data_IF_285835162971
#
_entry.id   IF_285835162971
#
_cell.length_a   1.000
_cell.length_b   1.000
_cell.length_c   1.000
_cell.angle_alpha   90.00
_cell.angle_beta   90.00
_cell.angle_gamma   90.00
#
_symmetry.space_group_name_H-M   'P 1'
#
loop_
_entity.id
_entity.type
_entity.pdbx_description
1 polymer ?
#
# COMPACT_ATOMS: atom_id res chain seq x y z
N UNK A 1 -36.40 22.35 -8.62
CA UNK A 1 -34.62 22.15 -8.39
C UNK A 1 -34.31 21.93 -6.83
N UNK A 2 -33.77 20.89 -7.11
CA UNK A 2 -32.81 19.89 -5.74
C UNK A 2 -31.86 20.55 -6.09
N UNK A 3 -30.87 20.75 -4.51
CA UNK A 3 -30.23 20.86 -4.19
C UNK A 3 -29.46 19.74 -4.08
N UNK A 4 -28.07 19.73 -5.15
CA UNK A 4 -26.91 18.56 -5.31
C UNK A 4 -26.22 18.88 -3.72
N UNK A 5 -26.45 18.22 -2.71
CA UNK A 5 -25.75 18.47 -1.66
C UNK A 5 -25.02 17.39 -1.31
N UNK A 6 -24.32 16.93 -2.25
CA UNK A 6 -22.92 15.61 -2.97
C UNK A 6 -21.59 16.10 -2.37
N UNK A 7 -21.73 16.19 -0.92
CA UNK A 7 -19.88 15.87 -0.17
C UNK A 7 -19.95 14.61 -0.32
N UNK A 8 -18.61 15.13 -1.27
CA UNK A 8 -17.57 13.65 -1.11
C UNK A 8 -17.08 13.45 -0.24
N UNK A 9 -17.37 12.25 0.32
CA UNK A 9 -16.58 11.62 1.27
C UNK A 9 -15.09 11.97 1.36
N UNK A 10 -14.91 11.95 2.35
CA UNK A 10 -12.70 12.75 3.11
C UNK A 10 -12.61 11.16 2.33
N UNK A 11 -11.69 11.30 2.21
CA UNK A 11 -10.42 9.98 2.09
C UNK A 11 -9.58 10.00 3.40
N UNK A 12 -10.21 9.07 4.28
CA UNK A 12 -10.12 9.01 5.51
C UNK A 12 -8.31 8.27 5.48
N UNK A 13 -7.15 8.20 6.37
CA UNK A 13 -5.77 7.79 6.29
C UNK A 13 -6.11 6.34 6.59
N UNK A 14 -5.58 5.47 5.51
CA UNK A 14 -5.66 4.31 5.01
C UNK A 14 -4.81 3.70 6.11
N UNK A 15 -5.32 3.08 6.79
CA UNK A 15 -5.31 1.97 8.20
C UNK A 15 -5.51 0.86 7.70
N UNK A 16 -4.75 0.02 6.77
CA UNK A 16 -4.66 -0.65 6.34
C UNK A 16 -4.68 -2.04 8.07
N UNK A 17 -5.91 -2.71 8.15
CA UNK A 17 -5.20 -3.35 9.74
C UNK A 17 -4.21 -3.95 10.00
N UNK A 18 -3.77 -4.62 11.01
CA UNK A 18 -2.97 -5.54 11.26
C UNK A 18 -3.60 -6.60 11.04
N UNK A 19 -2.66 -7.75 10.01
CA UNK A 19 -3.16 -9.13 10.20
C UNK A 19 -3.24 -9.89 11.51
N UNK A 20 -4.83 -10.84 11.58
CA UNK A 20 -4.42 -11.28 13.13
C UNK A 20 -3.92 -12.11 13.14
N UNK A 21 -3.31 -12.94 14.44
CA UNK A 21 -2.77 -13.57 14.43
C UNK A 21 -2.48 -15.18 13.53
N UNK A 22 -1.11 -15.16 12.97
CA UNK A 22 -1.51 -16.52 12.02
C UNK A 22 -1.73 -16.13 10.65
N UNK A 23 -2.03 -14.99 10.35
CA UNK A 23 -1.54 -14.52 8.76
C UNK A 23 -0.94 -13.95 8.65
N UNK A 24 -0.27 -13.59 7.54
CA UNK A 24 1.49 -12.59 7.48
C UNK A 24 0.87 -11.73 6.57
N UNK A 25 1.39 -10.65 6.66
CA UNK A 25 0.95 -8.94 5.73
C UNK A 25 1.08 -9.40 4.53
N UNK A 26 0.32 -8.10 3.59
CA UNK A 26 1.07 -8.62 2.34
C UNK A 26 2.05 -8.26 1.87
N UNK A 27 3.04 -8.51 0.76
CA UNK A 27 4.30 -8.42 0.84
C UNK A 27 4.35 -7.82 -1.12
N UNK A 28 5.26 -6.93 -0.92
CA UNK A 28 5.28 -6.22 -2.64
C UNK A 28 6.13 -7.67 -3.41
N UNK A 29 6.00 -7.66 -4.26
CA UNK A 29 6.49 -8.52 -5.57
C UNK A 29 7.99 -8.87 -5.24
N UNK A 30 8.19 -9.98 -4.85
CA UNK A 30 9.57 -10.47 -5.14
C UNK A 30 10.42 -10.73 -6.29
N UNK A 31 11.42 -10.33 -6.10
CA UNK A 31 12.83 -10.70 -7.70
C UNK A 31 12.90 -11.80 -8.27
N UNK A 32 12.17 -12.64 -8.14
CA UNK A 32 12.07 -13.84 -9.00
C UNK A 32 10.66 -13.36 -9.52
N UNK A 33 9.05 -13.23 -9.11
CA UNK A 33 7.69 -12.96 -9.85
C UNK A 33 8.43 -11.09 -10.62
N UNK A 34 9.45 -10.20 -10.48
CA UNK A 34 9.55 -9.48 -11.29
C UNK A 34 10.54 -9.88 -12.16
N UNK A 35 11.55 -10.92 -12.55
CA UNK A 35 12.18 -11.52 -13.48
C UNK A 35 11.04 -12.06 -14.53
N UNK A 36 9.87 -12.68 -13.61
CA UNK A 36 8.73 -13.60 -14.92
C UNK A 36 8.19 -12.54 -15.12
N UNK A 37 7.58 -11.53 -15.02
CA UNK A 37 7.06 -10.24 -15.18
C UNK A 37 7.61 -9.51 -16.35
N UNK A 38 9.06 -9.79 -16.66
CA UNK A 38 9.64 -9.21 -17.67
C UNK A 38 10.31 -10.46 -18.60
N UNK A 39 9.82 -11.51 -18.21
CA UNK A 39 10.45 -12.47 -19.34
C UNK A 39 9.71 -12.75 -20.68
N UNK A 40 9.77 -12.22 -21.76
CA UNK A 40 7.96 -12.58 -22.90
C UNK A 40 8.21 -14.18 -23.30
N UNK A 41 9.14 -14.72 -22.68
CA UNK A 41 8.75 -16.44 -22.64
C UNK A 41 7.81 -17.01 -21.76
N UNK A 42 8.02 -15.97 -20.20
CA UNK A 42 7.02 -16.53 -19.42
C UNK A 42 5.78 -16.31 -19.78
N UNK A 43 4.63 -17.87 -19.18
CA UNK A 43 3.07 -17.28 -19.45
C UNK A 43 2.24 -16.56 -18.61
N UNK A 44 3.52 -15.42 -17.74
CA UNK A 44 2.90 -14.69 -17.05
C UNK A 44 3.51 -13.18 -17.54
N UNK A 45 4.19 -13.20 -18.57
CA UNK A 45 4.97 -11.59 -19.16
C UNK A 45 3.79 -10.89 -18.99
N UNK A 46 4.03 -9.93 -18.40
CA UNK A 46 3.20 -8.49 -17.80
C UNK A 46 2.18 -8.50 -17.05
N UNK A 47 1.98 -9.79 -16.63
CA UNK A 47 0.65 -9.88 -16.14
C UNK A 47 0.40 -9.11 -14.40
N UNK A 48 -0.33 -8.23 -14.06
CA UNK A 48 -0.42 -7.38 -12.91
C UNK A 48 -0.28 -7.98 -11.80
N UNK A 49 -0.81 -9.31 -11.72
CA UNK A 49 -2.04 -9.99 -10.72
C UNK A 49 -0.69 -10.91 -10.29
N UNK A 50 0.83 -11.13 -11.00
CA UNK A 50 1.62 -11.94 -10.43
C UNK A 50 2.11 -12.07 -8.88
N UNK A 51 2.01 -13.18 -8.51
CA UNK A 51 2.86 -13.79 -6.80
C UNK A 51 3.00 -15.62 -7.26
N UNK A 52 3.05 -15.28 -5.72
CA UNK A 52 4.12 -16.68 -5.34
C UNK A 52 3.89 -16.62 -4.03
N UNK A 53 4.35 -18.07 -3.22
CA UNK A 53 4.34 -18.37 -1.98
C UNK A 53 4.29 -16.55 -0.88
N UNK A 54 6.49 -16.43 -1.44
CA UNK A 54 7.00 -15.44 -0.76
C UNK A 54 6.31 -14.19 -0.92
N UNK A 55 5.45 -13.64 -2.18
CA UNK A 55 4.89 -12.20 -2.25
C UNK A 55 3.82 -12.14 -2.79
N UNK A 56 3.13 -11.34 -2.49
CA UNK A 56 1.71 -10.46 -2.91
C UNK A 56 0.68 -10.57 -2.15
N UNK A 57 -0.52 -10.48 -2.58
CA UNK A 57 -1.60 -10.45 -1.70
C UNK A 57 -2.03 -11.31 -1.05
N UNK A 58 -1.67 -11.43 0.79
CA UNK A 58 -2.37 -12.64 1.77
C UNK A 58 -3.11 -12.42 2.68
N UNK A 59 -3.15 -11.07 3.63
CA UNK A 59 -4.05 -11.00 4.76
C UNK A 59 -5.63 -9.99 3.49
N UNK A 60 -5.16 -9.25 2.65
CA UNK A 60 -5.67 -8.77 1.89
C UNK A 60 -6.87 -9.68 0.78
N UNK A 61 -6.21 -10.86 0.49
CA UNK A 61 -6.54 -11.90 -0.59
C UNK A 61 -8.28 -12.23 0.40
N UNK A 62 -7.12 -13.19 1.61
CA UNK A 62 -8.41 -13.79 2.78
C UNK A 62 -9.65 -12.75 3.33
N UNK A 63 -9.54 -11.65 3.57
CA UNK A 63 -10.26 -10.54 3.87
C UNK A 63 -11.33 -9.83 2.93
N UNK A 64 -10.80 -9.84 1.51
CA UNK A 64 -11.71 -9.67 0.48
C UNK A 64 -12.86 -10.46 0.59
N UNK A 65 -12.63 -11.58 0.24
CA UNK A 65 -13.62 -12.13 0.39
C UNK A 65 -13.21 -14.60 0.56
N UNK A 66 -13.87 -14.93 1.63
CA UNK A 66 -13.37 -16.27 1.74
C UNK A 66 -14.12 -17.03 0.09
N UNK A 67 -13.06 -17.54 -0.04
CA UNK A 67 -13.39 -18.42 -1.83
C UNK A 67 -13.76 -17.78 -3.22
N UNK A 68 -13.53 -16.09 -3.07
CA UNK A 68 -13.37 -15.79 -4.12
C UNK A 68 -12.02 -16.03 -5.09
N UNK A 69 -12.26 -17.77 -5.57
CA UNK A 69 -10.85 -17.95 -6.17
C UNK A 69 -11.76 -17.73 -7.53
N UNK A 70 -11.06 -17.17 -8.43
CA UNK A 70 -11.69 -17.31 -9.73
C UNK A 70 -10.86 -18.61 -10.06
N UNK A 71 -11.90 -19.18 -11.20
CA UNK A 71 -11.85 -21.02 -11.85
C UNK A 71 -10.52 -20.81 -12.11
N UNK A 72 -9.58 -21.49 -11.51
CA UNK A 72 -8.09 -21.68 -11.96
C UNK A 72 -8.06 -22.61 -13.19
N UNK A 73 -6.65 -22.06 -13.68
CA UNK A 73 -6.65 -23.26 -15.28
C UNK A 73 -5.50 -24.65 -14.51
N UNK A 74 -5.94 -25.47 -15.67
CA UNK A 74 -5.40 -26.83 -15.14
C UNK A 74 -3.62 -26.61 -14.51
N UNK A 75 -2.69 -25.78 -15.52
CA UNK A 75 -1.48 -25.14 -14.97
C UNK A 75 -1.62 -24.63 -13.69
N UNK A 76 -2.24 -23.52 -13.39
CA UNK A 76 -1.88 -22.92 -12.32
C UNK A 76 -3.10 -23.66 -10.94
N UNK A 77 -3.58 -24.47 -11.45
CA UNK A 77 -3.63 -26.21 -10.07
C UNK A 77 -2.37 -26.71 -10.09
N UNK A 78 -1.89 -27.32 -11.45
CA UNK A 78 -0.62 -28.14 -11.49
C UNK A 78 0.14 -27.30 -10.63
N UNK A 79 0.52 -26.11 -10.30
CA UNK A 79 1.50 -25.22 -9.95
C UNK A 79 1.14 -24.90 -7.87
N UNK A 80 0.06 -25.24 -7.87
CA UNK A 80 -0.51 -25.01 -6.75
C UNK A 80 -0.16 -26.61 -6.02
N UNK A 81 -0.66 -27.69 -6.65
CA UNK A 81 -0.11 -28.77 -5.76
C UNK A 81 1.14 -29.05 -5.48
N UNK A 82 1.82 -28.95 -6.91
CA UNK A 82 3.37 -29.13 -7.15
C UNK A 82 4.06 -28.81 -6.09
N UNK A 83 4.26 -29.69 -4.55
CA UNK A 83 5.46 -29.40 -3.96
C UNK A 83 6.94 -28.78 -4.37
N UNK A 84 7.41 -28.82 -5.65
CA UNK A 84 8.52 -28.25 -6.31
C UNK A 84 8.22 -27.06 -6.92
N UNK A 85 7.09 -26.42 -6.60
CA UNK A 85 6.55 -25.19 -7.60
C UNK A 85 7.12 -24.07 -6.71
N UNK A 86 7.44 -22.88 -6.83
CA UNK A 86 7.51 -21.51 -5.78
C UNK A 86 5.80 -21.26 -5.75
N UNK A 87 4.94 -21.83 -6.41
CA UNK A 87 3.19 -21.49 -6.40
C UNK A 87 2.84 -22.81 -5.25
N UNK A 88 3.31 -23.37 -4.85
CA UNK A 88 3.08 -24.51 -3.97
C UNK A 88 1.99 -23.93 -2.91
N UNK A 89 0.92 -24.19 -2.46
CA UNK A 89 -0.03 -23.55 -1.90
C UNK A 89 -0.09 -21.93 -2.03
N UNK A 90 0.03 -21.30 -3.16
CA UNK A 90 0.28 -19.66 -3.54
C UNK A 90 -1.38 -19.81 -3.79
N UNK A 91 -2.53 -19.54 -2.83
CA UNK A 91 -4.00 -19.56 -3.38
C UNK A 91 -4.08 -17.84 -4.07
N UNK A 92 -3.18 -17.03 -3.91
CA UNK A 92 -3.40 -15.63 -4.86
C UNK A 92 -2.73 -15.77 -6.08
N UNK A 93 -2.05 -17.29 -6.42
CA UNK A 93 -1.42 -17.02 -7.58
C UNK A 93 -2.64 -17.28 -8.97
N UNK A 94 -2.34 -16.47 -9.80
CA UNK A 94 -2.88 -16.53 -10.88
C UNK A 94 -2.17 -16.37 -12.46
N UNK A 95 -2.33 -16.47 -13.42
CA UNK A 95 -2.44 -16.04 -14.95
C UNK A 95 -3.18 -15.32 -15.64
N UNK A 96 -2.46 -15.02 -17.14
CA UNK A 96 -3.56 -14.30 -18.01
C UNK A 96 -4.94 -15.28 -17.61
N UNK A 97 -4.85 -16.23 -18.33
CA UNK A 97 -6.05 -17.09 -18.90
C UNK A 97 -7.11 -17.19 -17.37
N UNK A 98 -6.73 -17.15 -16.16
CA UNK A 98 -7.79 -18.08 -14.57
C UNK A 98 -7.51 -16.41 -13.82
N UNK A 99 -6.58 -15.43 -13.66
CA UNK A 99 -6.31 -14.54 -13.30
C UNK A 99 -7.37 -13.15 -13.33
N UNK A 100 -7.81 -12.31 -12.33
CA UNK A 100 -7.89 -11.17 -13.14
C UNK A 100 -7.68 -10.45 -14.21
N UNK A 101 -8.34 -9.89 -14.78
CA UNK A 101 -8.32 -8.70 -15.91
C UNK A 101 -8.11 -7.30 -15.22
N UNK A 102 -7.37 -6.27 -15.91
CA UNK A 102 -6.99 -4.71 -15.86
C UNK A 102 -8.43 -4.21 -16.76
N UNK A 103 -9.08 -3.17 -15.73
CA UNK A 103 -9.77 -2.54 -17.31
C UNK A 103 -9.59 -1.11 -16.64
N UNK A 104 -9.93 -0.32 -17.47
CA UNK A 104 -9.64 1.46 -17.45
C UNK A 104 -11.30 1.55 -17.70
N UNK A 105 -11.75 2.60 -16.56
CA UNK A 105 -12.92 3.37 -17.07
C UNK A 105 -12.80 4.82 -17.33
N UNK A 106 -13.03 5.23 -18.89
CA UNK A 106 -12.67 6.12 -19.51
C UNK A 106 -13.79 6.82 -19.20
N UNK A 107 -13.87 8.64 -19.12
CA UNK A 107 -14.64 9.62 -18.96
C UNK A 107 -15.76 9.34 -20.08
N UNK A 108 -15.43 9.09 -21.14
CA UNK A 108 -15.87 8.78 -22.36
C UNK A 108 -17.34 7.05 -22.43
N UNK A 109 -17.11 7.07 -20.79
CA UNK A 109 -17.79 5.89 -20.74
C UNK A 109 -17.47 4.10 -21.25
N UNK A 110 -16.25 4.52 -22.39
CA UNK A 110 -15.26 3.45 -23.13
C UNK A 110 -14.81 2.77 -21.87
N UNK A 111 -14.87 1.60 -22.04
CA UNK A 111 -14.13 0.30 -21.06
C UNK A 111 -12.96 -0.29 -21.70
N UNK A 112 -11.57 0.16 -21.36
CA UNK A 112 -10.35 -0.83 -21.89
C UNK A 112 -9.90 -1.55 -21.08
N UNK A 113 -9.43 -2.77 -21.93
CA UNK A 113 -8.71 -3.76 -21.21
C UNK A 113 -7.65 -4.35 -21.58
N UNK A 114 -6.91 -5.13 -20.17
CA UNK A 114 -5.32 -5.76 -20.27
C UNK A 114 -4.42 -4.63 -20.59
N UNK A 115 -3.34 -5.00 -21.73
CA UNK A 115 -2.39 -4.01 -22.44
C UNK A 115 -3.30 -2.67 -22.88
N UNK A 116 -4.19 -2.51 -23.61
CA UNK A 116 -5.04 -1.47 -24.05
C UNK A 116 -5.52 -0.57 -23.07
N UNK A 117 -5.61 -1.12 -21.58
CA UNK A 117 -5.98 -0.11 -20.32
C UNK A 117 -5.01 0.23 -19.35
N UNK A 118 -3.44 -0.41 -20.04
CA UNK A 118 -2.39 -0.40 -19.38
C UNK A 118 -1.77 0.69 -20.02
N UNK A 119 -1.72 0.92 -21.41
CA UNK A 119 -1.60 1.57 -22.42
C UNK A 119 -2.08 2.93 -22.29
N UNK A 120 -3.41 3.17 -22.07
CA UNK A 120 -4.18 4.34 -22.44
C UNK A 120 -3.61 5.13 -20.55
N UNK A 121 -3.51 4.21 -19.48
CA UNK A 121 -3.10 4.56 -18.31
C UNK A 121 -1.91 5.64 -18.33
N UNK A 122 -0.79 4.82 -18.95
CA UNK A 122 0.39 5.25 -19.01
C UNK A 122 0.33 6.62 -19.51
N UNK A 123 -0.72 6.88 -21.11
CA UNK A 123 -0.86 7.99 -21.71
C UNK A 123 -1.49 9.27 -20.71
N UNK A 124 -2.80 8.97 -20.37
CA UNK A 124 -3.08 9.66 -19.47
C UNK A 124 -2.36 10.19 -18.26
N UNK A 125 -1.42 9.69 -17.58
CA UNK A 125 -0.48 10.23 -16.57
C UNK A 125 0.31 11.09 -17.47
N UNK A 126 1.07 10.48 -18.25
CA UNK A 126 2.31 11.07 -19.27
C UNK A 126 1.33 13.03 -19.63
N UNK A 127 0.00 12.83 -20.17
CA UNK A 127 -0.13 14.32 -20.20
C UNK A 127 -0.93 14.96 -19.40
N UNK A 128 -0.45 14.38 -18.31
CA UNK A 128 -0.62 15.50 -17.01
C UNK A 128 -2.05 14.93 -16.68
N UNK A 129 -2.87 13.81 -16.50
CA UNK A 129 -4.07 13.64 -16.45
C UNK A 129 -3.86 12.95 -14.85
N UNK A 130 -5.06 12.57 -13.83
CA UNK A 130 -5.25 12.19 -12.58
C UNK A 130 -5.94 10.83 -13.12
N UNK A 131 -5.54 9.36 -12.52
CA UNK A 131 -6.01 8.79 -12.69
C UNK A 131 -6.36 7.80 -10.94
N UNK A 132 -7.65 7.42 -10.94
CA UNK A 132 -8.18 6.42 -9.73
C UNK A 132 -7.48 5.24 -9.62
N UNK A 133 -6.48 4.71 -8.97
CA UNK A 133 -5.88 3.56 -9.25
C UNK A 133 -6.76 2.52 -8.50
N UNK A 134 -7.08 1.02 -8.14
CA UNK A 134 -7.44 0.43 -7.38
C UNK A 134 -6.57 -0.39 -7.17
N UNK A 135 -6.25 -0.39 -5.46
CA UNK A 135 -5.23 -0.92 -4.77
C UNK A 135 -6.02 -2.20 -3.45
N UNK A 136 -5.26 -2.91 -3.05
CA UNK A 136 -5.72 -3.48 -1.91
C UNK A 136 -6.57 -3.24 -1.14
N UNK A 137 -6.23 -1.99 -0.45
CA UNK A 137 -6.22 -1.09 0.96
C UNK A 137 -7.55 -0.13 -0.10
N UNK A 138 -8.17 -0.08 -1.17
CA UNK A 138 -9.20 0.60 -1.62
C UNK A 138 -8.59 1.85 -2.91
N UNK A 139 -8.93 2.82 -3.21
CA UNK A 139 -8.68 3.72 -4.60
C UNK A 139 -7.62 4.53 -3.98
N UNK A 140 -6.24 4.64 -4.86
CA UNK A 140 -5.33 6.40 -4.58
C UNK A 140 -5.51 6.54 -5.96
N UNK A 141 -5.59 8.18 -5.35
CA UNK A 141 -5.64 9.20 -6.50
C UNK A 141 -3.81 9.21 -7.07
N UNK A 142 -3.59 9.07 -8.36
CA UNK A 142 -2.37 9.26 -8.82
C UNK A 142 -2.11 10.01 -10.23
N UNK A 143 -0.80 10.90 -10.20
CA UNK A 143 -0.60 11.97 -11.17
C UNK A 143 0.81 12.01 -10.83
N UNK A 144 1.15 12.20 -12.28
CA UNK A 144 3.00 12.73 -12.47
C UNK A 144 3.23 13.73 -11.57
N UNK A 145 4.35 13.61 -10.22
CA UNK A 145 4.22 14.38 -9.27
C UNK A 145 5.28 15.54 -10.31
N UNK A 146 5.84 15.36 -11.81
CA UNK A 146 6.87 16.49 -11.85
C UNK A 146 5.51 17.75 -12.63
N UNK A 147 4.42 17.21 -12.79
CA UNK A 147 3.43 18.42 -13.41
C UNK A 147 2.77 18.74 -12.54
N UNK A 148 3.54 19.77 -12.26
CA UNK A 148 3.50 21.08 -10.68
C UNK A 148 1.70 21.73 -10.94
N UNK A 149 1.21 21.57 -12.40
CA UNK A 149 -0.32 21.90 -12.43
C UNK A 149 -1.28 21.08 -12.46
N UNK A 150 -1.21 19.70 -12.19
CA UNK A 150 -2.01 18.51 -12.63
C UNK A 150 -1.70 18.64 -11.12
N UNK A 151 -0.66 18.32 -10.46
CA UNK A 151 -0.49 18.39 -8.35
C UNK A 151 -1.24 19.48 -7.44
N UNK A 152 -1.36 20.44 -7.99
CA UNK A 152 -1.99 21.85 -8.04
C UNK A 152 -3.65 21.50 -7.94
N UNK A 153 -3.91 21.34 -9.55
CA UNK A 153 -5.31 20.59 -9.49
C UNK A 153 -5.74 19.28 -8.55
N UNK A 154 -4.57 18.28 -8.22
CA UNK A 154 -5.48 17.53 -7.60
C UNK A 154 -5.62 18.04 -6.02
N UNK A 155 -4.70 18.59 -5.41
CA UNK A 155 -4.42 19.59 -4.04
C UNK A 155 -6.40 20.38 -4.00
N UNK A 156 -6.48 21.21 -5.25
CA UNK A 156 -7.72 21.69 -5.00
C UNK A 156 -9.04 20.91 -4.90
N UNK A 157 -9.13 19.60 -5.36
CA UNK A 157 -10.30 18.88 -5.68
C UNK A 157 -10.26 17.64 -4.70
N UNK A 158 -9.15 17.89 -3.95
CA UNK A 158 -9.18 16.83 -2.54
C UNK A 158 -9.14 17.65 -1.25
N UNK A 159 -9.72 19.03 -1.57
CA UNK A 159 -9.69 20.13 -0.31
C UNK A 159 -8.26 20.03 0.49
N UNK A 160 -7.31 19.20 -0.10
CA UNK A 160 -5.79 19.37 0.35
C UNK A 160 -5.09 20.76 0.28
N UNK A 161 -4.67 21.37 1.85
CA UNK A 161 -4.23 22.52 1.45
C UNK A 161 -2.38 21.95 1.42
N UNK A 162 -1.64 22.62 2.62
CA UNK A 162 -0.32 21.71 2.23
C UNK A 162 -0.19 21.00 2.55
N UNK A 163 -0.73 19.52 3.35
CA UNK A 163 -0.30 18.39 3.60
C UNK A 163 0.61 17.30 2.41
N UNK A 164 1.45 16.87 2.46
CA UNK A 164 2.59 16.40 1.86
C UNK A 164 1.79 15.11 0.78
N UNK A 165 1.18 15.15 -0.41
CA UNK A 165 1.72 13.60 -0.68
C UNK A 165 2.73 13.20 -0.84
N UNK A 166 2.13 11.31 -0.79
CA UNK A 166 3.58 10.57 -1.06
C UNK A 166 3.98 10.42 -2.60
N UNK A 167 5.10 10.32 -3.22
CA UNK A 167 5.45 10.07 -4.28
C UNK A 167 6.36 8.99 -4.13
N UNK A 168 5.67 7.79 -5.70
CA UNK A 168 5.76 6.50 -5.91
C UNK A 168 7.36 6.90 -7.02
N UNK A 169 8.42 6.30 -6.67
CA UNK A 169 9.83 6.62 -7.27
C UNK A 169 10.27 4.95 -7.77
N UNK A 170 10.82 4.85 -8.91
CA UNK A 170 11.01 3.38 -9.70
C UNK A 170 12.35 2.45 -8.92
N UNK A 171 12.98 3.15 -7.75
CA UNK A 171 14.31 2.64 -7.03
C UNK A 171 15.36 3.84 -6.14
N UNK A 172 15.87 3.47 -5.26
CA UNK A 172 16.79 4.18 -4.53
C UNK A 172 17.61 5.32 -4.93
N UNK A 173 17.93 4.88 -6.41
CA UNK A 173 18.90 6.28 -6.93
C UNK A 173 17.67 7.55 -6.72
N UNK A 174 16.38 7.49 -7.93
CA UNK A 174 15.56 8.16 -8.00
C UNK A 174 15.37 8.62 -6.55
N UNK A 175 14.96 7.86 -5.30
CA UNK A 175 14.81 8.14 -4.00
C UNK A 175 15.43 9.50 -3.85
N UNK A 176 17.38 8.73 -4.06
CA UNK A 176 18.15 9.93 -3.50
C UNK A 176 18.28 10.96 -4.20
N UNK A 177 17.68 10.69 -5.56
CA UNK A 177 17.57 12.55 -6.19
C UNK A 177 16.58 13.42 -5.79
N UNK A 178 15.14 12.98 -5.05
CA UNK A 178 14.69 13.79 -4.29
C UNK A 178 14.63 13.94 -3.04
N UNK A 179 14.93 13.04 -2.57
CA UNK A 179 15.01 13.03 -0.88
C UNK A 179 16.43 12.52 -0.24
N UNK A 180 16.85 13.21 1.04
CA UNK A 180 17.71 12.49 1.67
C UNK A 180 17.62 11.42 1.98
N UNK A 181 18.19 10.24 1.81
CA UNK A 181 17.93 8.44 1.72
C UNK A 181 19.25 8.34 2.56
N UNK A 182 19.01 7.89 3.74
CA UNK A 182 20.17 7.54 4.73
C UNK A 182 20.07 6.11 4.53
N UNK A 183 21.30 5.10 5.57
CA UNK A 183 21.25 3.41 5.50
C UNK A 183 19.62 3.06 6.09
N UNK A 184 18.68 3.72 7.23
CA UNK A 184 18.07 3.37 7.71
C UNK A 184 16.73 3.45 6.60
N UNK A 185 16.29 4.70 5.66
CA UNK A 185 15.28 4.87 4.79
C UNK A 185 15.25 3.88 3.53
N UNK A 186 16.79 3.40 3.18
CA UNK A 186 16.97 2.28 2.38
C UNK A 186 16.20 1.04 2.41
N UNK A 187 16.48 0.95 3.78
CA UNK A 187 16.44 -0.56 4.25
C UNK A 187 14.97 -0.75 4.36
N UNK A 188 14.02 0.53 4.85
CA UNK A 188 12.93 0.34 4.88
C UNK A 188 12.12 0.62 3.07
N UNK A 189 12.83 1.02 2.76
CA UNK A 189 12.46 1.43 1.02
C UNK A 189 12.29 0.26 0.09
N UNK A 190 13.33 -0.80 1.06
CA UNK A 190 13.91 -1.83 0.14
C UNK A 190 12.69 -3.24 0.96
N UNK A 191 12.40 -2.46 2.36
CA UNK A 191 12.03 -3.59 3.24
C UNK A 191 10.67 -4.75 2.19
N UNK A 192 10.01 -6.02 1.94
CA UNK A 192 9.02 -6.15 1.60
C UNK A 192 7.53 -5.80 1.90
N UNK A 193 7.36 -5.38 3.00
CA UNK A 193 6.53 -4.06 3.57
C UNK A 193 6.03 -2.90 2.54
N UNK A 194 7.43 -2.68 1.62
CA UNK A 194 7.39 -1.41 0.81
C UNK A 194 6.30 -0.02 1.91
N UNK A 195 6.53 0.06 2.62
CA UNK A 195 6.41 1.42 3.59
C UNK A 195 6.38 2.54 3.17
N UNK A 196 5.52 3.62 2.92
CA UNK A 196 5.91 5.33 2.84
C UNK A 196 6.76 5.74 3.57
N UNK A 197 7.51 6.18 3.26
CA UNK A 197 8.96 6.57 4.07
C UNK A 197 9.01 7.92 3.76
N UNK A 198 8.72 8.58 5.33
CA UNK A 198 9.09 10.33 5.29
C UNK A 198 10.73 10.02 5.53
N UNK A 199 11.10 11.29 4.50
CA UNK A 199 12.70 11.32 4.29
C UNK A 199 12.94 13.07 4.15
N UNK A 200 14.06 13.88 4.17
CA UNK A 200 13.91 15.26 3.89
C UNK A 200 13.95 15.51 2.75
N UNK A 201 13.89 16.74 2.01
CA UNK A 201 14.20 16.47 0.74
C UNK A 201 15.71 16.66 0.50
N UNK A 202 16.50 16.63 -0.71
CA UNK A 202 17.45 17.35 -1.30
C UNK A 202 17.33 18.69 -1.57
N UNK A 203 18.61 18.96 -0.65
CA UNK A 203 19.24 20.29 -1.00
C UNK A 203 17.76 20.98 0.52
N UNK A 204 18.67 22.15 1.07
CA UNK A 204 18.55 23.03 1.87
C UNK A 204 17.16 24.04 1.26
N UNK A 205 15.55 23.27 1.70
CA UNK A 205 14.18 24.14 2.24
C UNK A 205 14.32 24.54 3.54
N UNK A 206 15.75 25.68 3.51
CA UNK A 206 15.55 27.07 4.43
C UNK A 206 14.47 27.77 3.91
N UNK A 207 13.37 27.49 3.92
CA UNK A 207 12.13 28.00 4.79
C UNK A 207 11.50 27.68 5.37
N UNK A 208 11.38 28.14 6.63
CA UNK A 208 11.60 29.51 7.14
C UNK A 208 9.67 29.41 8.01
N UNK A 209 9.99 28.34 8.74
CA UNK A 209 8.58 28.97 9.07
C UNK A 209 9.20 28.97 10.92
N UNK A 210 9.49 29.33 12.03
CA UNK A 210 9.19 28.66 13.13
C UNK A 210 7.83 29.10 13.56
N UNK A 211 6.97 28.13 14.54
CA UNK A 211 6.16 28.80 14.75
C UNK A 211 6.20 29.63 15.49
N UNK A 212 5.53 30.97 15.37
CA UNK A 212 6.24 32.30 16.60
C UNK A 212 4.99 31.72 17.89
N UNK A 213 6.26 31.59 18.79
CA UNK A 213 6.09 31.81 20.05
C UNK A 213 4.75 32.84 20.55
N UNK A 214 3.58 32.72 20.78
CA UNK A 214 2.84 33.44 21.04
C UNK A 214 2.52 33.04 22.43
N UNK A 215 2.52 34.20 23.05
CA UNK A 215 2.84 34.49 24.61
C UNK A 215 1.24 34.19 25.04
N UNK A 216 0.96 33.49 25.73
CA UNK A 216 -0.40 32.73 26.41
C UNK A 216 -0.84 34.21 27.05
N UNK A 217 -1.96 34.68 26.56
CA UNK A 217 -3.15 35.49 27.10
C UNK A 217 -4.20 34.18 27.60
N UNK A 218 -4.25 33.83 29.13
CA UNK A 218 -5.22 33.14 29.59
C UNK A 218 -6.46 33.58 29.96
N UNK A 219 -7.17 33.32 30.48
CA UNK A 219 -9.01 32.58 29.53
C UNK A 219 -10.11 33.28 30.29
N UNK A 220 -11.32 32.38 30.52
CA UNK A 220 -12.06 31.36 30.65
C UNK A 220 -12.89 31.00 29.12
N UNK A 221 -12.73 29.54 29.47
CA UNK A 221 -14.08 28.82 28.56
C UNK A 221 -14.01 27.80 27.41
N UNK A 222 -13.55 26.38 27.98
CA UNK A 222 -13.60 25.48 26.65
C UNK A 222 -12.43 24.43 27.26
N UNK A 223 -13.02 23.01 27.37
CA UNK A 223 -12.03 21.75 27.77
C UNK A 223 -11.09 22.02 26.59
N UNK A 224 -9.96 21.16 26.76
CA UNK A 224 -8.69 21.11 25.63
C UNK A 224 -8.75 19.59 25.71
N UNK A 225 -8.52 19.08 24.26
CA UNK A 225 -8.77 17.43 24.39
C UNK A 225 -6.74 17.54 24.96
N UNK A 226 -6.33 16.27 25.37
CA UNK A 226 -5.39 15.80 25.93
C UNK A 226 -4.48 15.47 24.66
N UNK A 227 -3.06 15.91 24.87
CA UNK A 227 -1.79 14.79 23.79
C UNK A 227 -2.04 13.08 24.14
N UNK A 228 -2.28 12.69 22.55
CA UNK A 228 -1.80 11.14 22.70
C UNK A 228 -0.58 11.08 23.58
N UNK A 229 0.12 10.40 24.30
CA UNK A 229 0.98 9.39 25.33
C UNK A 229 1.89 8.64 24.49
N UNK A 230 2.92 9.32 24.67
CA UNK A 230 4.02 8.29 24.74
C UNK A 230 3.46 6.86 25.65
N UNK A 231 4.34 5.35 25.35
CA UNK A 231 4.38 4.70 25.87
C UNK A 231 4.84 3.21 25.34
N UNK A 232 5.55 2.17 25.39
CA UNK A 232 6.14 2.42 26.85
C UNK A 232 7.27 1.53 27.03
N UNK A 233 8.54 1.59 27.80
CA UNK A 233 9.45 1.28 27.46
C UNK A 233 9.04 -0.31 28.10
N UNK A 234 9.82 -1.04 27.40
CA UNK A 234 10.21 -2.51 28.07
C UNK A 234 11.04 -3.00 28.99
N UNK A 235 11.11 -3.37 30.41
CA UNK A 235 11.85 -3.73 31.05
C UNK A 235 11.75 -5.16 30.70
N UNK A 236 13.08 -6.11 31.18
CA UNK A 236 13.09 -7.35 31.26
C UNK A 236 12.77 -8.90 31.73
N UNK A 237 12.53 -9.53 31.40
CA UNK A 237 11.68 -10.58 31.98
C UNK A 237 12.55 -11.11 32.80
N UNK A 238 11.52 -11.71 34.01
CA UNK A 238 12.11 -12.37 35.11
C UNK A 238 11.64 -14.06 35.33
N UNK A 239 12.37 -14.76 34.91
CA UNK A 239 12.56 -16.58 34.64
C UNK A 239 11.47 -16.75 35.63
N UNK A 240 10.75 -18.01 35.01
CA UNK A 240 9.98 -18.97 36.49
C UNK A 240 10.65 -19.75 37.10
N UNK A 241 10.31 -19.79 38.07
CA UNK A 241 10.64 -21.04 39.34
C UNK A 241 9.62 -22.22 39.32
N UNK A 242 9.54 -23.17 39.94
CA UNK A 242 9.38 -24.75 39.59
C UNK A 242 7.87 -24.83 40.04
N UNK A 243 7.11 -25.88 39.46
CA UNK A 243 5.78 -26.39 39.56
C UNK A 243 5.66 -27.61 40.59
N UNK A 244 4.71 -27.02 41.44
CA UNK A 244 4.68 -27.68 42.60
C UNK A 244 3.04 -28.81 42.40
N UNK A 245 3.54 -30.30 41.92
CA UNK A 245 2.50 -30.96 42.00
C UNK A 245 1.96 -30.98 43.42
N UNK A 246 -0.08 -30.96 43.96
CA UNK A 246 -0.68 -31.44 44.60
C UNK A 246 -1.63 -31.91 44.31
N UNK A 247 -2.02 -32.96 44.03
CA UNK A 247 -3.87 -34.10 44.01
C UNK A 247 -4.54 -33.56 45.23
N UNK A 248 -5.85 -33.60 45.34
CA UNK A 248 -6.37 -34.27 46.32
C UNK A 248 -7.30 -35.65 45.40
N UNK A 249 -7.29 -36.52 46.42
CA UNK A 249 -8.07 -37.52 46.19
C UNK A 249 -9.04 -37.41 46.90
N UNK A 250 -10.45 -37.91 46.59
CA UNK A 250 -11.40 -38.87 47.41
C UNK A 250 -12.31 -37.90 48.29
N UNK A 251 -13.56 -37.92 47.68
CA UNK A 251 -14.97 -38.81 48.11
C UNK A 251 -15.59 -38.82 47.19
#
# INVERSE_FOLDING_TARGET
>A
MPTNDARTPALSPDRTPAPPPGLSPDRATCDNCLAELRDPRNRRYRHPFISCTACGPRYSSLAATPGAGFDRCQECEAELSDATSRRNLALAACCPQCGPRLRLLAPTHQTLHAEGALAEARAVLAEGGILAVRTLGGHRLMCDATHGHTVDLLRKRLHRGDEPFAVLVTGLDEAQRIAAIGPAEAQLLSDPSRPVVLAAPTGRSRRGRRPGAGRPRGPPGGRAPAPPAAGPARRPARTPGPRDHRRPGLS
#
